data_IF_634159458709
#
_entry.id   IF_634159458709
#
_cell.length_a   1.000
_cell.length_b   1.000
_cell.length_c   1.000
_cell.angle_alpha   90.00
_cell.angle_beta   90.00
_cell.angle_gamma   90.00
#
_symmetry.space_group_name_H-M   'P 1'
#
loop_
_entity.id
_entity.type
_entity.pdbx_description
1 polymer ?
#
# COMPACT_ATOMS: atom_id res chain seq x y z
N UNK A 1 51.03 -18.52 20.22
CA UNK A 1 50.12 -17.90 21.20
C UNK A 1 49.01 -17.78 20.50
N UNK A 2 47.56 -18.38 20.88
CA UNK A 2 46.29 -18.15 19.80
C UNK A 2 46.42 -16.39 20.00
N UNK A 3 45.94 -16.09 19.02
CA UNK A 3 45.43 -14.54 18.27
C UNK A 3 43.86 -15.16 17.78
N UNK A 4 43.02 -15.69 18.33
CA UNK A 4 42.09 -15.64 17.37
C UNK A 4 41.33 -14.65 17.19
N UNK A 5 41.11 -13.62 16.47
CA UNK A 5 40.56 -12.60 16.25
C UNK A 5 39.47 -13.64 15.39
N UNK A 6 38.49 -14.17 15.97
CA UNK A 6 37.37 -14.33 15.27
C UNK A 6 36.59 -13.02 14.99
N UNK A 7 37.23 -12.70 13.54
CA UNK A 7 36.16 -11.74 12.94
C UNK A 7 34.87 -12.62 12.81
N UNK A 8 34.17 -11.98 13.18
CA UNK A 8 32.49 -13.19 13.32
C UNK A 8 32.06 -12.54 12.05
N UNK A 9 32.07 -13.27 10.86
CA UNK A 9 31.90 -13.04 9.87
C UNK A 9 30.22 -13.37 9.48
N UNK A 10 29.60 -11.68 9.55
CA UNK A 10 28.32 -11.80 9.74
C UNK A 10 27.79 -12.34 8.59
N UNK A 11 27.36 -13.96 9.67
CA UNK A 11 27.18 -15.21 8.89
C UNK A 11 25.85 -14.63 8.17
N UNK A 12 25.35 -14.58 6.95
CA UNK A 12 24.14 -14.57 5.75
C UNK A 12 22.81 -14.12 6.73
N UNK A 13 22.88 -12.92 6.48
CA UNK A 13 21.26 -12.48 7.16
C UNK A 13 20.22 -13.19 5.65
N UNK A 14 20.03 -14.51 6.69
CA UNK A 14 18.54 -14.73 5.82
C UNK A 14 18.31 -14.20 4.99
N UNK A 15 18.65 -14.50 3.87
CA UNK A 15 17.73 -13.98 2.21
C UNK A 15 16.47 -14.99 1.92
N UNK A 16 15.94 -14.78 3.43
CA UNK A 16 14.49 -15.13 2.98
C UNK A 16 13.48 -14.81 1.67
N UNK A 17 13.57 -15.98 1.33
CA UNK A 17 13.13 -15.50 -0.25
C UNK A 17 11.51 -14.64 0.01
N UNK A 18 10.99 -13.72 -0.08
CA UNK A 18 10.17 -13.01 -0.59
C UNK A 18 9.34 -13.93 -1.47
N UNK A 19 8.12 -15.29 -1.32
CA UNK A 19 6.89 -15.42 -1.74
C UNK A 19 6.46 -14.17 -1.85
N UNK A 20 6.59 -13.14 -2.81
CA UNK A 20 5.27 -12.52 -3.14
C UNK A 20 4.63 -13.74 -3.60
N UNK A 21 3.90 -13.76 -3.19
CA UNK A 21 2.46 -14.31 -4.20
C UNK A 21 2.27 -13.52 -5.45
N UNK A 22 2.17 -13.54 -6.45
CA UNK A 22 1.49 -12.91 -7.62
C UNK A 22 0.43 -12.10 -7.55
N UNK A 23 -0.28 -12.45 -7.00
CA UNK A 23 -1.56 -11.81 -6.51
C UNK A 23 -1.63 -11.50 -5.01
N UNK A 24 -1.36 -10.26 -4.82
CA UNK A 24 -2.14 -9.93 -3.34
C UNK A 24 -1.09 -8.79 -2.96
N UNK A 25 -2.03 -7.74 -1.88
CA UNK A 25 -1.39 -6.53 -1.05
C UNK A 25 -0.26 -6.20 -1.27
N UNK A 26 0.02 -6.05 -2.79
CA UNK A 26 1.91 -5.50 -3.06
C UNK A 26 2.12 -4.15 -2.38
N UNK A 27 3.07 -3.60 -1.81
CA UNK A 27 3.24 -2.52 -1.17
C UNK A 27 3.32 -0.95 -2.53
N UNK A 28 3.49 -1.38 -3.65
CA UNK A 28 3.08 -0.92 -4.98
C UNK A 28 1.60 -0.35 -4.55
N UNK A 29 0.78 -1.36 -4.74
CA UNK A 29 -0.64 -1.40 -4.67
C UNK A 29 -1.26 -0.82 -4.06
N UNK A 30 -0.62 -0.64 -2.31
CA UNK A 30 -0.94 -0.08 -1.39
C UNK A 30 -0.99 1.89 -1.70
N UNK A 31 0.47 1.91 -2.08
CA UNK A 31 0.72 3.49 -2.26
C UNK A 31 0.13 3.98 -3.41
N UNK A 32 -0.62 3.30 -4.76
CA UNK A 32 -1.39 3.63 -5.52
C UNK A 32 -3.12 3.41 -5.42
N UNK A 33 -3.12 2.41 -4.30
CA UNK A 33 -4.76 2.93 -3.86
C UNK A 33 -5.50 3.81 -3.16
N UNK A 34 -4.50 4.26 -2.05
CA UNK A 34 -4.21 5.26 -1.31
C UNK A 34 -4.36 6.66 -1.99
N UNK A 35 -3.63 6.97 -3.04
CA UNK A 35 -4.00 8.03 -4.41
C UNK A 35 -5.05 7.93 -4.98
N UNK A 36 -5.29 7.14 -5.04
CA UNK A 36 -6.43 7.17 -6.09
C UNK A 36 -7.92 7.28 -4.84
N UNK A 37 -7.57 7.00 -3.62
CA UNK A 37 -8.63 7.36 -2.72
C UNK A 37 -8.96 8.66 -2.14
N UNK A 38 -7.74 9.28 -2.33
CA UNK A 38 -7.66 10.98 -2.24
C UNK A 38 -8.31 11.49 -3.28
N UNK A 39 -8.18 11.27 -4.44
CA UNK A 39 -8.60 11.56 -5.57
C UNK A 39 -10.05 11.05 -5.50
N UNK A 40 -10.38 10.39 -5.73
CA UNK A 40 -12.21 9.48 -5.58
C UNK A 40 -12.78 10.33 -4.42
N UNK A 41 -12.45 10.46 -3.31
CA UNK A 41 -13.04 11.83 -2.44
C UNK A 41 -13.33 13.43 -2.87
N UNK A 42 -11.99 13.98 -3.14
CA UNK A 42 -11.87 15.24 -3.56
C UNK A 42 -13.01 15.26 -4.97
N UNK A 43 -13.39 14.28 -5.46
CA UNK A 43 -13.71 14.23 -6.68
C UNK A 43 -15.51 14.23 -6.36
N UNK A 44 -15.63 13.36 -5.79
CA UNK A 44 -16.97 13.01 -5.03
C UNK A 44 -17.29 14.45 -4.18
N UNK A 45 -16.50 15.17 -3.33
CA UNK A 45 -16.95 16.45 -2.90
C UNK A 45 -17.14 17.36 -4.03
N UNK A 46 -16.43 17.52 -5.04
CA UNK A 46 -16.53 18.31 -6.27
C UNK A 46 -18.04 18.47 -6.87
N UNK A 47 -18.00 16.62 -7.53
CA UNK A 47 -19.38 16.40 -7.61
C UNK A 47 -20.60 16.89 -7.11
N UNK A 48 -20.74 16.56 -5.61
CA UNK A 48 -21.75 16.98 -4.45
C UNK A 48 -22.15 17.98 -4.76
N UNK A 49 -20.56 18.97 -4.90
CA UNK A 49 -20.99 20.82 -4.80
C UNK A 49 -21.32 20.93 -6.34
N UNK A 50 -21.40 20.58 -7.41
CA UNK A 50 -21.86 20.97 -8.98
C UNK A 50 -23.38 20.56 -8.92
N UNK A 51 -23.50 19.42 -8.17
CA UNK A 51 -24.54 18.27 -8.79
C UNK A 51 -25.69 18.29 -7.10
N UNK A 52 -25.58 19.08 -6.69
CA UNK A 52 -26.56 18.46 -5.23
C UNK A 52 -26.93 17.71 -4.54
N UNK A 53 -26.39 16.70 -4.89
CA UNK A 53 -26.86 15.32 -5.15
C UNK A 53 -25.48 14.12 -4.47
N UNK A 54 -25.87 13.87 -3.03
CA UNK A 54 -24.74 13.04 -2.56
C UNK A 54 -24.54 12.07 -3.01
N UNK A 55 -22.96 11.18 -2.94
CA UNK A 55 -22.65 10.00 -3.59
C UNK A 55 -23.76 9.05 -3.29
N UNK A 56 -23.94 8.93 -1.88
CA UNK A 56 -25.28 8.28 -1.02
C UNK A 56 -26.45 8.28 -1.90
N UNK A 57 -26.76 10.03 -2.34
CA UNK A 57 -28.33 9.36 -2.93
C UNK A 57 -27.87 8.70 -3.84
N UNK A 58 -27.05 8.38 -5.06
CA UNK A 58 -26.61 7.39 -5.75
C UNK A 58 -27.42 5.71 -5.17
N UNK A 59 -26.17 5.51 -4.48
CA UNK A 59 -26.41 4.32 -3.36
C UNK A 59 -28.00 3.78 -3.05
N UNK A 60 -28.72 4.76 -2.89
CA UNK A 60 -30.16 4.99 -2.08
C UNK A 60 -30.85 4.97 -3.10
N UNK A 61 -30.73 5.59 -4.06
CA UNK A 61 -31.79 5.47 -5.18
C UNK A 61 -31.79 4.47 -6.39
N UNK A 62 -30.82 3.28 -5.94
CA UNK A 62 -30.75 1.83 -6.52
C UNK A 62 -32.09 1.13 -6.48
#
# INVERSE_FOLDING_TARGET
MKSQIHTAEAGDRQNFPNTSLPFGFNPEAEWLNGRLAMLGLIAALLLEWLTGQSAITWLTHL
#
